data_IF_483296327003
#
_entry.id   IF_483296327003
#
_cell.length_a   1.000
_cell.length_b   1.000
_cell.length_c   1.000
_cell.angle_alpha   90.00
_cell.angle_beta   90.00
_cell.angle_gamma   90.00
#
_symmetry.space_group_name_H-M   'P 1'
#
loop_
_entity.id
_entity.type
_entity.pdbx_description
1 polymer ?
#
# COMPACT_ATOMS: atom_id res chain seq x y z
N UNK A 1 11.43 43.08 21.37
CA UNK A 1 12.06 41.96 21.36
C UNK A 1 11.43 40.92 22.64
N UNK A 2 10.93 40.14 21.70
CA UNK A 2 10.40 38.53 22.10
C UNK A 2 10.43 37.24 21.42
N UNK A 3 11.17 36.60 22.04
CA UNK A 3 12.15 35.56 21.57
C UNK A 3 11.02 34.07 21.27
N UNK A 4 11.12 33.99 19.92
CA UNK A 4 10.94 32.70 19.71
C UNK A 4 11.42 31.47 20.11
N UNK A 5 10.82 30.66 20.55
CA UNK A 5 10.74 29.43 21.35
C UNK A 5 10.50 28.41 20.07
N UNK A 6 11.16 26.99 20.11
CA UNK A 6 10.98 26.19 18.86
C UNK A 6 10.18 25.19 19.35
N UNK A 7 9.05 25.37 18.10
CA UNK A 7 7.65 24.22 18.02
C UNK A 7 8.17 23.14 17.15
N UNK A 8 9.78 22.49 17.07
CA UNK A 8 10.03 21.39 16.13
C UNK A 8 10.57 20.23 17.07
N UNK A 9 10.36 19.60 18.71
CA UNK A 9 10.67 18.60 19.02
C UNK A 9 10.00 17.45 19.11
N UNK A 10 8.79 17.79 19.44
CA UNK A 10 7.90 16.41 19.70
C UNK A 10 7.50 15.70 18.55
N UNK A 11 7.53 15.77 17.18
CA UNK A 11 7.12 14.74 16.39
C UNK A 11 8.24 13.31 16.22
N UNK A 12 9.05 13.74 16.79
CA UNK A 12 10.58 13.03 16.65
C UNK A 12 10.38 11.69 17.49
N UNK A 13 10.45 12.34 18.58
CA UNK A 13 10.39 11.48 19.38
C UNK A 13 9.43 10.46 19.75
N UNK A 14 8.26 10.33 19.41
CA UNK A 14 7.27 9.68 19.24
C UNK A 14 7.11 8.20 18.27
N UNK A 15 8.06 8.80 17.29
CA UNK A 15 8.31 7.80 16.10
C UNK A 15 9.56 6.58 17.13
N UNK A 16 10.21 7.28 18.03
CA UNK A 16 11.37 6.99 18.66
C UNK A 16 11.14 5.62 19.74
N UNK A 17 10.32 6.40 20.50
CA UNK A 17 9.74 5.71 21.60
C UNK A 17 8.32 4.37 21.41
N UNK A 18 7.92 4.66 19.88
CA UNK A 18 7.23 3.35 19.79
C UNK A 18 8.00 2.10 19.31
N UNK A 19 9.44 2.20 18.91
CA UNK A 19 10.57 1.03 18.47
C UNK A 19 11.26 0.56 19.96
N UNK A 20 11.05 1.19 21.30
CA UNK A 20 11.52 0.72 22.49
C UNK A 20 11.32 -0.44 23.19
N UNK A 21 9.88 -0.77 22.94
CA UNK A 21 9.46 -2.56 23.71
C UNK A 21 9.91 -3.06 22.89
N UNK A 22 10.23 -3.21 21.25
CA UNK A 22 10.81 -4.34 20.25
C UNK A 22 11.95 -4.91 20.72
N UNK A 23 12.98 -4.02 21.39
CA UNK A 23 14.38 -4.14 21.35
C UNK A 23 14.55 -5.23 23.02
N UNK A 24 13.59 -4.71 23.94
CA UNK A 24 13.99 -5.67 25.32
C UNK A 24 13.15 -6.52 25.50
N UNK A 25 12.02 -6.80 24.18
CA UNK A 25 11.68 -8.48 24.29
C UNK A 25 12.62 -9.36 23.56
N UNK A 26 13.15 -8.55 22.29
CA UNK A 26 14.36 -9.55 21.82
C UNK A 26 15.69 -9.94 22.40
N UNK A 27 15.72 -9.30 23.65
CA UNK A 27 17.08 -9.50 24.57
C UNK A 27 16.99 -10.46 25.85
N UNK A 28 15.03 -10.79 25.57
CA UNK A 28 14.41 -11.22 27.03
C UNK A 28 14.65 -12.81 26.47
N UNK A 29 14.33 -13.30 25.45
CA UNK A 29 14.33 -14.39 24.89
C UNK A 29 15.84 -15.07 25.24
N UNK A 30 16.92 -14.35 24.63
CA UNK A 30 18.35 -15.13 24.55
C UNK A 30 18.68 -15.49 25.96
N UNK A 31 17.98 -15.26 26.92
CA UNK A 31 18.51 -15.92 28.21
C UNK A 31 18.07 -16.84 29.01
N UNK A 32 17.37 -17.50 28.19
CA UNK A 32 16.31 -19.01 28.97
C UNK A 32 16.49 -19.88 28.19
N UNK A 33 18.01 -20.69 27.52
CA UNK A 33 17.68 -21.76 26.96
C UNK A 33 19.41 -22.21 26.88
N UNK A 34 19.78 -22.33 28.26
CA UNK A 34 20.80 -22.90 28.55
C UNK A 34 20.66 -23.53 30.23
N UNK A 35 20.07 -25.31 29.85
CA UNK A 35 20.51 -26.12 30.63
C UNK A 35 19.64 -27.28 30.75
N UNK A 36 19.66 -28.14 29.80
CA UNK A 36 19.68 -29.70 29.58
C UNK A 36 20.38 -30.40 29.01
N UNK A 37 21.28 -31.36 28.99
CA UNK A 37 22.20 -32.40 28.78
C UNK A 37 21.40 -33.31 27.76
N UNK A 38 21.82 -33.96 26.64
CA UNK A 38 20.87 -34.65 25.41
C UNK A 38 20.66 -35.96 25.78
N UNK A 39 20.15 -37.10 25.79
CA UNK A 39 19.99 -38.36 25.37
C UNK A 39 20.75 -38.40 24.29
N UNK A 40 21.88 -39.68 24.04
CA UNK A 40 22.52 -39.70 22.61
C UNK A 40 22.00 -41.14 22.18
N UNK A 41 21.30 -40.39 20.90
CA UNK A 41 20.29 -41.41 20.29
C UNK A 41 20.74 -41.57 18.49
N UNK A 42 21.23 -42.69 18.21
CA UNK A 42 21.74 -42.93 16.81
C UNK A 42 21.85 -41.70 15.92
N UNK A 43 22.89 -41.22 14.55
CA UNK A 43 22.30 -40.92 13.86
C UNK A 43 21.94 -41.70 12.90
N UNK A 44 21.27 -41.45 11.90
CA UNK A 44 20.36 -42.40 10.71
C UNK A 44 21.18 -40.87 9.75
N UNK A 45 21.22 -41.49 8.89
CA UNK A 45 22.51 -40.29 7.53
C UNK A 45 21.98 -39.74 7.18
N UNK A 46 23.01 -38.91 6.82
CA UNK A 46 23.17 -37.24 6.38
C UNK A 46 22.33 -36.94 5.17
N UNK A 47 21.51 -37.67 4.84
CA UNK A 47 20.88 -37.90 3.25
C UNK A 47 19.88 -36.80 3.21
N UNK A 48 19.10 -37.14 4.22
CA UNK A 48 17.98 -36.81 4.07
C UNK A 48 17.56 -35.74 4.63
N UNK A 49 18.22 -35.04 5.73
CA UNK A 49 17.82 -33.69 6.63
C UNK A 49 17.62 -32.54 5.79
N UNK A 50 18.13 -32.29 4.35
CA UNK A 50 18.09 -30.87 3.48
C UNK A 50 17.05 -31.28 2.68
N UNK A 51 15.67 -32.20 2.92
CA UNK A 51 14.91 -32.80 2.03
C UNK A 51 13.71 -31.56 3.05
N UNK A 52 13.88 -31.02 4.29
CA UNK A 52 12.74 -30.78 4.88
C UNK A 52 12.45 -29.69 5.07
N UNK A 53 13.43 -28.51 4.94
CA UNK A 53 12.79 -27.40 4.36
C UNK A 53 12.50 -26.86 3.42
N UNK A 54 11.46 -26.37 2.99
CA UNK A 54 11.29 -25.80 2.02
C UNK A 54 11.77 -24.83 1.22
N UNK A 55 12.49 -24.61 0.05
CA UNK A 55 13.27 -23.69 -0.18
C UNK A 55 12.92 -21.90 0.11
N UNK A 56 13.65 -21.67 1.13
CA UNK A 56 13.35 -20.04 1.45
C UNK A 56 13.08 -19.48 -0.05
N UNK A 57 11.95 -18.80 0.43
CA UNK A 57 11.55 -17.71 -0.58
C UNK A 57 12.80 -16.78 -1.37
N UNK A 58 12.87 -16.24 -2.84
CA UNK A 58 14.05 -16.07 -2.61
C UNK A 58 13.37 -14.66 -2.49
N UNK A 59 14.45 -13.45 -2.10
CA UNK A 59 13.62 -12.06 -2.17
C UNK A 59 13.84 -11.70 -3.38
N UNK A 60 12.21 -10.96 -3.57
CA UNK A 60 12.27 -10.85 -4.99
C UNK A 60 13.76 -9.33 -5.30
N UNK A 61 13.91 -9.16 -6.01
CA UNK A 61 15.27 -8.49 -6.51
C UNK A 61 14.53 -6.89 -7.92
N UNK A 62 15.15 -5.43 -7.32
CA UNK A 62 14.80 -4.78 -8.11
C UNK A 62 14.79 -5.02 -9.33
N UNK A 63 15.55 -5.59 -10.19
CA UNK A 63 15.75 -5.85 -11.26
C UNK A 63 14.69 -6.72 -12.31
N UNK A 64 13.56 -7.10 -11.36
CA UNK A 64 12.52 -8.20 -11.49
C UNK A 64 11.22 -7.24 -11.74
N UNK A 65 11.31 -6.36 -10.51
CA UNK A 65 10.40 -5.25 -10.70
C UNK A 65 9.44 -4.79 -11.65
N UNK A 66 10.16 -4.30 -12.98
CA UNK A 66 8.98 -4.03 -14.04
C UNK A 66 8.17 -5.19 -14.57
N UNK A 67 8.77 -6.24 -15.20
CA UNK A 67 8.09 -7.52 -14.71
C UNK A 67 7.19 -8.29 -13.91
N UNK A 68 7.10 -7.94 -12.76
CA UNK A 68 6.45 -7.97 -11.87
C UNK A 68 5.27 -6.89 -11.73
N UNK A 69 5.66 -5.93 -11.83
CA UNK A 69 4.65 -4.72 -12.28
C UNK A 69 3.31 -5.33 -13.70
N UNK A 70 4.40 -5.32 -14.86
CA UNK A 70 3.86 -5.26 -15.90
C UNK A 70 2.36 -7.32 -15.67
N UNK A 71 3.29 -8.12 -15.05
CA UNK A 71 1.99 -9.11 -14.61
C UNK A 71 1.12 -8.89 -13.61
N UNK A 72 1.19 -8.12 -12.36
CA UNK A 72 0.50 -7.33 -11.52
C UNK A 72 -0.73 -6.51 -12.46
N UNK A 73 -0.27 -5.84 -13.51
CA UNK A 73 -1.09 -4.88 -13.95
C UNK A 73 -2.35 -5.36 -15.19
N UNK A 74 -1.75 -7.04 -15.54
CA UNK A 74 -2.74 -7.85 -16.40
C UNK A 74 -3.55 -8.20 -15.65
N UNK A 75 -3.09 -9.13 -14.43
CA UNK A 75 -3.78 -9.31 -13.18
C UNK A 75 -4.92 -8.71 -12.91
N UNK A 76 -4.78 -7.69 -12.56
CA UNK A 76 -5.41 -6.78 -11.49
C UNK A 76 -6.83 -5.97 -12.84
N UNK A 77 -6.29 -5.47 -13.85
CA UNK A 77 -7.07 -5.55 -14.95
C UNK A 77 -8.05 -6.44 -15.80
N UNK A 78 -7.77 -7.56 -15.41
CA UNK A 78 -8.46 -8.67 -16.33
C UNK A 78 -9.07 -9.33 -15.47
N UNK A 79 -8.98 -9.69 -13.51
CA UNK A 79 -9.36 -10.04 -12.57
C UNK A 79 -10.77 -9.54 -12.57
N UNK A 80 -11.75 -8.53 -12.47
CA UNK A 80 -13.07 -8.14 -12.55
C UNK A 80 -13.92 -9.32 -13.58
N UNK A 81 -13.29 -9.46 -14.91
CA UNK A 81 -14.21 -9.74 -16.11
C UNK A 81 -14.24 -11.38 -15.92
N UNK A 82 -13.75 -11.90 -14.84
CA UNK A 82 -13.36 -13.38 -14.73
C UNK A 82 -13.89 -13.81 -13.32
N UNK A 83 -15.31 -13.29 -13.15
CA UNK A 83 -15.43 -13.47 -11.43
C UNK A 83 -16.21 -14.74 -11.18
N UNK A 84 -15.64 -15.33 -10.40
CA UNK A 84 -16.42 -16.51 -9.52
C UNK A 84 -17.05 -16.26 -8.75
N UNK A 85 -18.25 -17.31 -8.85
CA UNK A 85 -19.51 -17.11 -7.82
C UNK A 85 -19.36 -16.95 -6.17
N UNK A 86 -18.20 -17.00 -5.98
CA UNK A 86 -17.50 -16.40 -4.44
C UNK A 86 -17.46 -15.20 -4.37
N UNK A 87 -17.03 -14.51 -5.31
CA UNK A 87 -16.60 -13.37 -5.33
C UNK A 87 -17.95 -12.47 -5.32
N UNK A 88 -19.33 -12.42 -5.82
CA UNK A 88 -20.69 -12.28 -6.02
C UNK A 88 -20.98 -11.39 -4.90
N UNK A 89 -21.13 -12.01 -3.81
CA UNK A 89 -21.45 -11.22 -2.81
C UNK A 89 -20.69 -10.08 -2.23
N UNK A 90 -19.26 -10.43 -1.86
CA UNK A 90 -18.31 -9.29 -1.82
C UNK A 90 -18.36 -7.98 -2.97
N UNK A 91 -18.17 -8.51 -4.17
CA UNK A 91 -18.88 -7.44 -5.47
C UNK A 91 -19.91 -6.64 -5.14
N UNK A 92 -21.11 -7.63 -4.83
CA UNK A 92 -22.64 -7.09 -4.88
C UNK A 92 -22.28 -5.90 -3.38
N UNK A 93 -21.75 -6.23 -2.15
CA UNK A 93 -21.20 -5.87 -0.78
C UNK A 93 -20.45 -3.95 -1.16
N UNK A 94 -20.01 -4.22 -2.33
CA UNK A 94 -18.34 -3.49 -3.04
C UNK A 94 -19.41 -2.38 -3.77
N UNK A 95 -20.07 -2.74 -4.81
CA UNK A 95 -21.07 -1.77 -5.38
C UNK A 95 -22.28 -1.24 -4.71
N UNK A 96 -22.90 -1.82 -3.75
CA UNK A 96 -23.60 -1.45 -2.86
C UNK A 96 -23.28 -0.15 -1.78
N UNK A 97 -22.18 -0.24 -1.39
CA UNK A 97 -21.37 0.41 -0.47
C UNK A 97 -21.30 1.51 -1.27
N UNK A 98 -20.29 1.44 -2.05
CA UNK A 98 -19.92 2.60 -3.00
C UNK A 98 -21.47 3.20 -3.89
N UNK A 99 -22.27 2.90 -4.17
CA UNK A 99 -23.34 3.65 -4.89
C UNK A 99 -24.25 4.73 -3.35
N UNK A 100 -24.36 4.09 -2.26
CA UNK A 100 -24.82 4.48 -1.10
C UNK A 100 -23.82 5.85 -0.89
N UNK A 101 -22.33 5.47 -0.60
CA UNK A 101 -21.53 6.30 -0.59
C UNK A 101 -21.53 7.44 -1.33
N UNK A 102 -21.44 7.57 -2.54
CA UNK A 102 -21.80 8.66 -3.71
C UNK A 102 -23.15 9.45 -3.55
N UNK A 103 -24.32 8.65 -2.98
CA UNK A 103 -25.79 9.04 -2.80
C UNK A 103 -25.37 10.27 -1.38
N UNK A 104 -24.50 9.59 -0.33
CA UNK A 104 -23.99 10.54 0.75
C UNK A 104 -22.85 11.87 0.14
N UNK A 105 -22.21 11.77 -1.06
CA UNK A 105 -21.08 12.49 -1.41
C UNK A 105 -21.58 13.83 -1.23
N UNK A 106 -22.64 14.03 -2.33
CA UNK A 106 -23.27 15.31 -2.69
C UNK A 106 -22.94 16.15 -0.67
N UNK A 107 -24.05 15.39 0.37
CA UNK A 107 -24.51 16.17 1.35
C UNK A 107 -22.84 16.44 2.01
N UNK A 108 -21.67 15.57 1.94
CA UNK A 108 -20.79 15.98 2.45
C UNK A 108 -19.70 16.83 2.33
N UNK A 109 -20.08 17.22 0.39
CA UNK A 109 -19.50 18.01 -0.09
C UNK A 109 -20.00 19.32 0.41
N UNK A 110 -21.26 19.61 0.11
CA UNK A 110 -21.77 20.14 0.55
C UNK A 110 -21.56 21.44 2.23
N UNK A 111 -21.47 20.29 2.78
CA UNK A 111 -21.73 20.74 4.42
C UNK A 111 -19.89 21.04 4.34
N UNK A 112 -18.76 20.42 3.85
CA UNK A 112 -17.51 21.12 4.08
C UNK A 112 -16.99 22.14 3.14
N UNK A 113 -18.04 22.42 1.55
CA UNK A 113 -17.68 24.24 0.96
C UNK A 113 -18.58 24.92 2.01
N UNK A 114 -19.85 24.60 2.79
CA UNK A 114 -20.47 25.75 3.43
C UNK A 114 -18.89 26.36 4.51
N UNK A 115 -18.50 25.43 5.22
CA UNK A 115 -17.26 25.57 6.56
C UNK A 115 -16.46 26.70 6.28
N UNK A 116 -15.40 27.31 6.54
CA UNK A 116 -14.21 28.00 6.11
C UNK A 116 -13.27 26.70 6.46
N UNK A 117 -12.23 26.62 6.67
CA UNK A 117 -11.46 25.57 6.97
C UNK A 117 -10.90 25.88 8.81
N UNK A 118 -10.99 25.21 8.71
CA UNK A 118 -10.89 25.11 10.64
C UNK A 118 -9.79 24.48 11.10
N UNK A 119 -9.08 23.90 12.69
CA UNK A 119 -8.38 23.04 13.16
C UNK A 119 -8.48 21.80 12.65
N UNK A 120 -9.29 21.14 12.40
CA UNK A 120 -9.13 19.96 11.61
C UNK A 120 -8.86 19.86 9.97
N UNK A 121 -8.72 20.71 9.23
CA UNK A 121 -8.60 20.89 8.33
C UNK A 121 -6.87 20.94 8.48
N UNK A 122 -6.24 21.57 9.25
CA UNK A 122 -4.29 21.67 9.18
C UNK A 122 -4.13 19.85 9.81
N UNK A 123 -4.64 19.91 10.81
CA UNK A 123 -4.51 18.58 11.24
C UNK A 123 -4.79 17.64 9.87
N UNK A 124 -5.81 16.71 9.34
CA UNK A 124 -5.97 16.44 8.25
C UNK A 124 -4.96 16.45 7.06
N UNK A 125 -4.49 18.07 6.43
CA UNK A 125 -3.53 17.89 5.80
C UNK A 125 -1.99 17.39 6.78
N UNK A 126 -1.38 17.43 7.75
CA UNK A 126 -0.70 17.35 8.21
C UNK A 126 -0.89 15.55 8.10
N UNK A 127 -1.83 14.93 8.44
CA UNK A 127 -1.68 13.35 8.82
C UNK A 127 -1.57 12.38 7.05
N UNK A 128 -2.51 13.48 6.13
CA UNK A 128 -2.34 13.04 5.18
C UNK A 128 -1.29 12.78 4.00
N UNK A 129 -0.50 13.77 5.09
CA UNK A 129 1.16 13.49 4.38
C UNK A 129 1.87 12.22 4.53
N UNK A 130 1.54 11.57 5.46
CA UNK A 130 1.57 10.36 5.77
C UNK A 130 1.57 8.92 4.27
N UNK A 131 0.41 9.50 3.73
CA UNK A 131 -0.29 8.65 2.67
C UNK A 131 0.71 9.14 1.47
N UNK A 132 1.65 9.90 0.67
CA UNK A 132 2.47 10.13 -0.30
C UNK A 132 3.30 9.30 -0.64
N UNK A 133 3.36 9.00 -1.92
CA UNK A 133 4.48 8.20 -2.28
C UNK A 133 5.85 8.31 -1.52
N UNK A 134 6.17 9.67 -1.73
CA UNK A 134 7.48 9.93 -0.79
C UNK A 134 7.43 9.24 0.50
N UNK A 135 6.58 9.42 1.05
CA UNK A 135 6.20 9.05 2.45
C UNK A 135 6.88 7.30 2.57
N UNK A 136 5.99 6.79 1.59
CA UNK A 136 5.55 5.46 1.50
C UNK A 136 6.71 4.97 1.00
N UNK A 137 7.69 5.94 0.44
CA UNK A 137 8.73 5.04 -0.37
C UNK A 137 10.19 5.46 0.62
N UNK A 138 9.97 6.80 1.34
CA UNK A 138 10.85 6.71 2.73
C UNK A 138 10.69 5.77 4.03
N UNK A 139 9.44 5.27 4.10
CA UNK A 139 8.97 4.02 4.86
C UNK A 139 10.28 2.76 4.70
N UNK A 140 9.87 2.49 3.12
CA UNK A 140 10.15 1.24 2.57
C UNK A 140 11.75 1.72 2.34
N UNK A 141 12.23 2.68 2.34
CA UNK A 141 13.54 2.26 1.59
C UNK A 141 14.27 2.32 3.21
N UNK A 142 13.66 2.92 4.21
CA UNK A 142 14.60 2.75 5.78
C UNK A 142 14.25 0.85 6.02
N UNK A 143 13.19 0.43 5.93
CA UNK A 143 12.62 -0.94 6.27
C UNK A 143 14.07 -1.81 5.94
N UNK A 144 13.83 -1.32 4.15
CA UNK A 144 14.82 -2.27 3.67
C UNK A 144 16.15 -2.23 3.61
N UNK A 145 16.69 -0.96 4.07
CA UNK A 145 17.87 -0.42 4.79
C UNK A 145 18.04 -1.21 6.09
N UNK A 146 17.45 -1.27 6.87
CA UNK A 146 17.32 -1.98 8.15
C UNK A 146 17.38 -3.47 8.11
N UNK A 147 16.65 -3.87 7.31
CA UNK A 147 16.81 -5.54 7.17
C UNK A 147 17.90 -6.01 6.44
N UNK A 148 18.65 -5.06 5.05
CA UNK A 148 20.08 -5.20 5.30
C UNK A 148 21.07 -4.80 6.17
N UNK A 149 20.89 -4.29 6.68
CA UNK A 149 22.06 -4.47 8.09
C UNK A 149 21.73 -5.49 9.20
N UNK A 150 20.62 -5.55 9.12
CA UNK A 150 20.40 -6.73 10.11
C UNK A 150 20.66 -7.89 9.86
N UNK A 151 20.66 -8.35 8.33
CA UNK A 151 20.90 -9.40 7.60
C UNK A 151 19.93 -10.03 7.45
N UNK A 152 18.53 -9.42 7.28
CA UNK A 152 17.10 -9.52 7.45
C UNK A 152 16.26 -9.71 6.45
N UNK A 153 16.45 -10.93 5.28
CA UNK A 153 16.14 -10.95 3.28
C UNK A 153 14.25 -11.29 3.41
N UNK A 154 13.57 -11.39 4.73
CA UNK A 154 12.16 -11.48 4.98
C UNK A 154 11.90 -9.77 4.44
N UNK A 155 12.45 -8.78 5.70
CA UNK A 155 12.16 -7.29 5.91
C UNK A 155 12.95 -6.47 4.64
N UNK A 156 13.73 -7.19 3.82
CA UNK A 156 14.20 -6.55 2.54
C UNK A 156 13.25 -6.73 1.69
N UNK A 157 12.49 -8.17 1.28
CA UNK A 157 11.34 -8.52 0.50
C UNK A 157 10.32 -7.98 0.53
N UNK A 158 9.98 -7.40 1.89
CA UNK A 158 8.50 -6.71 2.22
C UNK A 158 8.65 -5.43 1.67
N UNK A 159 9.59 -4.91 2.02
CA UNK A 159 10.19 -3.46 1.64
C UNK A 159 9.58 -3.14 -0.22
N UNK A 160 10.51 -4.65 -1.02
CA UNK A 160 10.54 -4.20 -2.29
C UNK A 160 9.17 -4.40 -2.76
N UNK A 161 8.38 -5.74 -2.63
CA UNK A 161 6.87 -5.96 -2.27
C UNK A 161 6.11 -4.55 -1.82
N UNK A 162 6.36 -3.73 -0.57
CA UNK A 162 5.70 -2.70 -0.60
C UNK A 162 6.07 -1.74 -1.70
N UNK A 163 7.32 -1.73 -1.97
CA UNK A 163 7.02 -0.46 -3.17
C UNK A 163 6.74 -0.94 -4.61
N UNK A 164 6.12 -2.05 -5.09
CA UNK A 164 5.67 -3.03 -5.63
C UNK A 164 4.22 -2.27 -6.08
N UNK A 165 3.92 -2.71 -5.10
CA UNK A 165 2.43 -2.50 -4.54
C UNK A 165 1.98 -1.04 -4.20
N UNK A 166 2.54 0.17 -4.00
CA UNK A 166 2.24 1.65 -4.16
C UNK A 166 2.46 1.62 -5.83
N UNK A 167 3.63 1.39 -6.53
CA UNK A 167 3.51 1.53 -7.73
C UNK A 167 2.41 0.64 -8.62
N UNK A 168 1.96 -0.19 -8.42
CA UNK A 168 0.60 -1.12 -9.07
C UNK A 168 -0.38 0.17 -9.07
N UNK A 169 -0.28 0.58 -7.57
CA UNK A 169 -1.99 1.64 -7.08
C UNK A 169 -2.03 2.88 -7.99
N UNK A 170 -0.41 3.24 -8.12
CA UNK A 170 -0.14 4.48 -8.80
C UNK A 170 -0.95 4.71 -10.41
N UNK A 171 -0.59 3.31 -11.12
CA UNK A 171 -0.98 3.09 -12.31
C UNK A 171 -2.30 2.50 -12.66
N UNK A 172 -2.94 2.37 -11.85
CA UNK A 172 -4.86 2.05 -11.82
C UNK A 172 -5.17 3.28 -11.21
N UNK A 173 -5.09 4.56 -10.33
CA UNK A 173 -5.16 5.10 -9.59
C UNK A 173 -5.34 6.05 -10.71
N UNK A 174 -4.25 6.50 -11.19
CA UNK A 174 -4.45 7.40 -12.29
C UNK A 174 -4.89 7.35 -13.55
N UNK A 175 -5.52 5.63 -13.69
CA UNK A 175 -6.15 5.13 -15.12
C UNK A 175 -7.92 5.51 -14.48
N UNK A 176 -8.13 5.27 -13.55
CA UNK A 176 -9.52 5.62 -13.14
C UNK A 176 -9.74 6.94 -12.73
N UNK A 177 -8.39 8.41 -12.56
CA UNK A 177 -8.81 9.47 -12.56
C UNK A 177 -9.23 9.87 -14.25
N UNK A 178 -8.25 9.61 -14.84
CA UNK A 178 -8.56 9.86 -16.37
C UNK A 178 -9.93 9.49 -16.66
N UNK A 179 -10.20 8.32 -16.32
CA UNK A 179 -11.42 7.71 -16.91
C UNK A 179 -12.88 8.58 -16.05
N UNK A 180 -12.78 9.03 -15.06
CA UNK A 180 -14.01 8.82 -14.02
C UNK A 180 -13.94 10.93 -14.00
N UNK A 181 -12.94 11.45 -13.69
CA UNK A 181 -13.09 13.15 -14.47
C UNK A 181 -13.65 13.86 -13.22
N UNK A 182 -13.65 13.19 -11.87
CA UNK A 182 -14.65 13.60 -10.81
C UNK A 182 -13.76 14.85 -9.71
N UNK A 183 -14.38 15.89 -9.79
CA UNK A 183 -14.15 17.26 -9.46
C UNK A 183 -14.11 17.29 -7.37
N UNK A 184 -12.99 18.00 -6.83
CA UNK A 184 -12.67 17.68 -5.69
C UNK A 184 -13.81 18.33 -4.71
N UNK A 185 -14.29 18.50 -3.53
CA UNK A 185 -15.09 18.91 -2.45
C UNK A 185 -14.03 20.21 -1.86
N UNK A 186 -13.56 20.72 -2.96
CA UNK A 186 -13.21 22.20 -2.41
C UNK A 186 -13.79 23.34 -2.23
N UNK A 187 -13.48 24.17 -0.90
CA UNK A 187 -14.29 25.61 -0.66
C UNK A 187 -13.94 26.36 -1.87
N UNK A 188 -15.38 26.62 -1.95
CA UNK A 188 -15.83 28.04 -2.67
C UNK A 188 -16.25 29.16 -2.16
N UNK A 189 -15.82 29.47 -1.06
CA UNK A 189 -16.39 30.78 -0.68
C UNK A 189 -18.09 31.14 -0.19
N UNK A 190 -18.66 30.15 0.22
CA UNK A 190 -19.92 30.61 -0.21
C UNK A 190 -20.79 30.86 -1.07
N UNK A 191 -20.28 30.81 -2.00
CA UNK A 191 -21.08 31.29 -3.65
C UNK A 191 -22.10 29.74 -3.39
N UNK A 192 -23.05 30.17 -3.90
CA UNK A 192 -24.65 29.22 -3.92
C UNK A 192 -24.50 28.17 -4.74
N UNK A 193 -23.18 27.89 -5.86
CA UNK A 193 -23.28 26.53 -7.00
C UNK A 193 -21.94 26.74 -7.49
N UNK A 194 -21.33 26.10 -6.10
CA UNK A 194 -20.22 25.21 -6.16
C UNK A 194 -20.63 23.53 -6.92
N UNK A 195 -20.37 23.68 -8.77
CA UNK A 195 -20.46 22.32 -9.18
C UNK A 195 -19.68 21.17 -8.62
N UNK A 196 -18.60 21.49 -7.95
CA UNK A 196 -17.44 21.02 -7.34
C UNK A 196 -17.85 19.92 -6.08
N UNK A 197 -18.55 20.82 -4.90
CA UNK A 197 -19.35 20.39 -4.25
C UNK A 197 -20.01 18.92 -4.23
N UNK A 198 -21.13 18.81 -5.72
CA UNK A 198 -21.89 17.87 -5.77
C UNK A 198 -20.99 16.87 -6.23
N UNK A 199 -19.76 16.56 -6.56
CA UNK A 199 -19.00 15.18 -6.62
C UNK A 199 -19.66 14.64 -8.32
N UNK A 200 -19.67 15.36 -9.47
CA UNK A 200 -20.27 14.92 -10.45
C UNK A 200 -19.01 14.48 -10.91
N UNK A 201 -19.28 13.05 -11.51
CA UNK A 201 -18.32 12.41 -12.78
C UNK A 201 -17.89 13.41 -13.80
N UNK A 202 -17.51 12.99 -14.63
CA UNK A 202 -16.96 13.43 -16.21
C UNK A 202 -17.04 15.18 -15.84
N UNK A 203 -16.79 15.48 -15.16
CA UNK A 203 -16.43 16.85 -14.98
C UNK A 203 -15.17 17.63 -14.82
N UNK A 204 -14.11 17.25 -15.31
CA UNK A 204 -12.52 17.82 -16.06
C UNK A 204 -11.93 17.79 -14.42
N UNK A 205 -12.40 16.93 -13.40
CA UNK A 205 -11.61 16.65 -12.02
C UNK A 205 -10.78 15.89 -11.92
N UNK A 206 -10.07 15.10 -10.80
CA UNK A 206 -9.29 14.20 -10.29
C UNK A 206 -9.18 13.72 -9.03
N UNK A 207 -10.66 13.64 -8.55
CA UNK A 207 -10.96 13.37 -6.83
C UNK A 207 -10.80 11.81 -6.73
N UNK A 208 -11.77 10.54 -7.80
CA UNK A 208 -11.97 9.87 -7.63
C UNK A 208 -10.68 8.48 -8.51
N UNK A 209 -10.55 7.74 -8.04
CA UNK A 209 -10.27 7.36 -6.27
C UNK A 209 -9.36 8.35 -5.79
N UNK A 210 -9.19 7.83 -4.41
CA UNK A 210 -8.36 8.39 -3.50
C UNK A 210 -7.07 7.68 -3.48
N UNK A 211 -6.09 8.66 -4.58
CA UNK A 211 -4.40 8.35 -4.74
C UNK A 211 -3.92 8.41 -3.33
N UNK A 212 -4.38 9.05 -2.31
CA UNK A 212 -3.30 8.82 -1.17
C UNK A 212 -4.03 7.44 -0.27
N UNK A 213 -5.34 7.03 -0.44
CA UNK A 213 -5.77 6.14 0.41
C UNK A 213 -5.47 4.93 -0.19
N UNK A 214 -5.85 4.57 -1.88
CA UNK A 214 -5.53 3.58 -2.63
C UNK A 214 -3.37 3.10 -1.62
N UNK A 215 -2.62 4.24 -2.09
CA UNK A 215 -1.18 3.69 -1.90
C UNK A 215 -1.35 3.24 -0.23
N UNK A 216 -2.00 3.78 0.51
CA UNK A 216 -1.72 3.69 2.28
C UNK A 216 -2.16 2.30 2.07
N UNK A 217 -3.71 1.84 1.87
CA UNK A 217 -3.88 0.88 2.27
C UNK A 217 -2.57 -0.45 1.43
N UNK A 218 -2.79 -0.11 0.50
CA UNK A 218 -1.48 -0.99 -0.52
C UNK A 218 -0.69 -1.56 0.27
N UNK A 219 0.27 -0.31 0.97
CA UNK A 219 1.19 -0.58 1.57
C UNK A 219 1.08 -1.18 2.98
N UNK A 220 0.11 -0.69 3.43
CA UNK A 220 -0.53 -1.54 4.99
C UNK A 220 -0.77 -2.75 4.50
N UNK A 221 -1.58 -3.38 3.66
CA UNK A 221 -2.12 -4.68 3.06
C UNK A 221 -0.44 -5.53 2.94
N UNK A 222 0.27 -4.98 2.22
CA UNK A 222 1.60 -5.89 1.94
C UNK A 222 2.24 -6.22 3.48
N UNK A 223 2.17 -5.07 4.17
CA UNK A 223 2.78 -5.32 6.12
C UNK A 223 2.02 -5.92 6.75
N UNK A 224 0.33 -6.08 6.40
CA UNK A 224 0.03 -6.76 7.32
C UNK A 224 -0.01 -7.93 7.04
N UNK A 225 -0.04 -8.46 5.41
CA UNK A 225 0.03 -9.81 5.27
C UNK A 225 1.34 -10.74 5.47
N UNK A 226 2.21 -10.00 5.76
CA UNK A 226 3.30 -10.38 5.75
C UNK A 226 4.19 -10.49 7.32
N UNK A 227 3.20 -9.69 8.15
CA UNK A 227 3.21 -9.89 9.29
C UNK A 227 2.31 -10.07 10.28
N UNK A 228 1.21 -11.08 9.38
CA UNK A 228 -0.13 -11.41 10.00
C UNK A 228 0.02 -12.60 11.19
N UNK A 229 1.48 -13.08 11.35
CA UNK A 229 1.51 -13.88 12.80
C UNK A 229 1.28 -12.66 13.99
N UNK A 230 1.66 -11.56 13.83
CA UNK A 230 1.71 -10.66 14.78
C UNK A 230 0.49 -9.76 15.09
N UNK A 231 -0.26 -10.03 15.56
CA UNK A 231 -2.22 -9.29 15.60
C UNK A 231 -1.88 -7.55 15.79
N UNK A 232 -0.72 -7.31 16.35
CA UNK A 232 -0.58 -5.55 16.31
C UNK A 232 -0.24 -5.05 15.28
N UNK A 233 0.84 -5.51 14.60
CA UNK A 233 1.12 -5.15 13.13
C UNK A 233 -0.27 -4.91 12.05
N UNK A 234 -1.19 -5.69 11.93
CA UNK A 234 -2.48 -5.78 11.08
C UNK A 234 -3.11 -4.37 11.37
N UNK A 235 -3.58 -4.41 13.15
CA UNK A 235 -4.48 -3.81 13.26
C UNK A 235 -3.23 -2.08 13.28
N UNK A 236 -1.90 -1.93 13.81
CA UNK A 236 -1.61 -0.86 13.28
C UNK A 236 -1.48 -0.26 12.01
N UNK A 237 -1.16 -1.27 10.99
CA UNK A 237 -1.14 -0.53 9.56
C UNK A 237 -2.20 -0.34 8.65
N UNK A 238 -3.47 -1.36 9.51
CA UNK A 238 -4.96 -0.38 8.64
C UNK A 238 -5.43 0.92 9.22
N UNK A 239 -5.12 0.84 10.68
CA UNK A 239 -5.61 2.47 11.37
C UNK A 239 -4.65 3.37 10.97
N UNK A 240 -3.34 3.38 10.83
CA UNK A 240 -2.46 4.56 10.08
C UNK A 240 -3.36 4.82 8.31
N UNK A 241 -3.29 3.20 7.50
CA UNK A 241 -4.01 3.73 6.49
C UNK A 241 -5.87 4.21 6.81
N UNK A 242 -6.22 3.97 7.35
CA UNK A 242 -7.96 4.83 8.26
C UNK A 242 -7.60 6.06 8.40
N UNK A 243 -6.64 6.38 8.71
CA UNK A 243 -6.35 7.70 9.29
C UNK A 243 -6.15 8.52 8.38
N UNK A 244 -5.30 7.99 7.53
CA UNK A 244 -4.75 8.71 6.30
C UNK A 244 -5.94 8.72 5.23
N UNK A 245 -7.20 8.25 4.85
CA UNK A 245 -8.32 8.26 4.55
C UNK A 245 -9.23 9.10 5.04
N UNK A 246 -9.60 9.02 5.94
CA UNK A 246 -10.22 10.32 7.16
C UNK A 246 -9.97 11.72 6.90
N UNK A 247 -8.45 11.36 6.83
CA UNK A 247 -7.71 12.72 6.89
C UNK A 247 -7.88 13.43 5.17
N UNK A 248 -7.89 12.70 4.25
CA UNK A 248 -8.61 13.05 3.18
C UNK A 248 -9.41 13.55 2.55
N UNK A 249 -10.82 13.22 3.84
CA UNK A 249 -11.72 13.55 3.78
C UNK A 249 -11.71 15.30 4.69
N UNK A 250 -11.73 15.13 5.44
CA UNK A 250 -11.39 16.53 6.61
C UNK A 250 -10.61 17.03 5.69
N UNK A 251 -9.69 17.25 5.21
CA UNK A 251 -8.94 18.47 4.38
C UNK A 251 -9.86 18.74 2.77
N UNK A 252 -10.84 17.91 2.70
CA UNK A 252 -11.65 18.55 1.20
C UNK A 252 -11.12 17.81 0.15
N UNK A 253 -10.10 17.28 -0.10
CA UNK A 253 -9.64 16.73 -1.14
C UNK A 253 -10.13 15.47 -1.86
N UNK A 254 -11.06 14.88 -1.23
CA UNK A 254 -11.62 13.67 -1.50
C UNK A 254 -13.36 13.28 -0.92
N UNK A 255 -14.43 12.57 -1.60
CA UNK A 255 -15.87 12.70 -0.48
C UNK A 255 -15.24 11.04 -0.26
N UNK A 256 -16.02 10.65 0.63
CA UNK A 256 -16.41 9.49 1.14
C UNK A 256 -16.02 8.12 0.69
N UNK A 257 -16.56 8.08 -0.36
CA UNK A 257 -16.82 7.23 -2.11
C UNK A 257 -14.99 7.11 -2.21
N UNK A 258 -15.01 8.07 -2.57
CA UNK A 258 -13.37 8.11 -3.12
C UNK A 258 -12.86 7.24 -2.21
N UNK A 259 -12.55 7.27 -1.17
CA UNK A 259 -11.75 6.87 0.10
C UNK A 259 -11.77 5.39 0.07
N UNK A 260 -13.44 5.11 0.16
CA UNK A 260 -13.82 4.05 0.65
C UNK A 260 -13.35 2.71 -0.83
N UNK A 261 -13.34 3.63 -2.03
CA UNK A 261 -13.36 2.62 -3.55
C UNK A 261 -11.03 2.75 -3.32
N UNK A 262 -10.68 3.71 -3.16
CA UNK A 262 -9.72 3.77 -2.33
C UNK A 262 -9.11 2.90 -1.49
N UNK A 263 -9.70 2.41 -0.55
CA UNK A 263 -9.37 1.40 0.39
C UNK A 263 -9.32 0.04 0.29
N UNK A 264 -10.53 0.15 -0.65
CA UNK A 264 -10.75 -1.34 -1.31
C UNK A 264 -9.44 -2.33 -2.34
N UNK A 265 -9.65 -0.99 -3.26
CA UNK A 265 -8.87 -1.44 -4.33
C UNK A 265 -7.06 -1.36 -3.54
N UNK A 266 -6.51 -0.64 -2.96
CA UNK A 266 -5.41 -0.93 -2.01
C UNK A 266 -5.34 -1.98 -1.54
N UNK A 267 -6.35 -2.98 -0.64
CA UNK A 267 -6.30 -3.81 -0.08
C UNK A 267 -6.10 -5.08 -0.87
N UNK A 268 -6.99 -5.09 -2.20
CA UNK A 268 -6.79 -6.15 -3.30
C UNK A 268 -5.80 -5.93 -4.02
N UNK A 269 -5.02 -4.96 -4.23
CA UNK A 269 -3.64 -4.59 -4.89
C UNK A 269 -2.47 -5.18 -3.66
N UNK A 270 -2.40 -4.95 -2.64
CA UNK A 270 -1.47 -5.28 -1.81
C UNK A 270 -1.31 -6.53 -1.67
N UNK A 271 -3.05 -7.34 -1.45
CA UNK A 271 -3.21 -8.37 -1.11
C UNK A 271 -2.61 -9.53 -1.85
N UNK A 272 -2.94 -8.80 -3.81
CA UNK A 272 -2.19 -9.63 -4.39
C UNK A 272 -0.85 -9.84 -4.71
N UNK A 273 0.14 -8.64 -4.79
CA UNK A 273 1.13 -8.73 -4.54
C UNK A 273 2.28 -9.56 -3.25
N UNK A 274 1.36 -9.49 -2.05
CA UNK A 274 2.09 -10.04 -1.15
C UNK A 274 1.90 -11.58 -1.77
N UNK A 275 0.96 -11.88 -1.95
CA UNK A 275 0.41 -13.52 -2.25
C UNK A 275 1.45 -13.74 -3.91
N UNK A 276 1.48 -13.29 -4.26
CA UNK A 276 2.08 -13.44 -5.79
C UNK A 276 3.12 -13.29 -5.46
N UNK A 277 4.43 -13.14 -4.71
CA UNK A 277 5.38 -13.66 -4.48
C UNK A 277 5.82 -14.59 -3.57
N UNK A 278 4.74 -15.38 -3.31
CA UNK A 278 5.20 -16.86 -2.44
C UNK A 278 4.25 -18.41 -3.61
N UNK A 279 3.56 -17.20 -4.80
CA UNK A 279 3.41 -18.36 -5.67
C UNK A 279 4.73 -18.67 -6.61
N UNK A 280 4.62 -20.01 -7.01
CA UNK A 280 5.69 -20.51 -7.75
C UNK A 280 5.97 -19.63 -9.29
N UNK A 281 6.59 -19.37 -9.77
CA UNK A 281 6.23 -18.45 -11.23
C UNK A 281 5.61 -19.84 -11.89
N UNK A 282 4.37 -19.41 -12.63
CA UNK A 282 3.80 -20.13 -13.68
C UNK A 282 4.64 -20.32 -14.95
N UNK A 283 5.35 -21.82 -15.42
CA UNK A 283 5.77 -21.76 -16.72
C UNK A 283 5.28 -20.94 -17.66
N UNK A 284 4.14 -20.56 -17.69
CA UNK A 284 4.04 -19.79 -18.71
C UNK A 284 4.50 -18.12 -18.81
N UNK A 285 4.80 -17.44 -17.53
CA UNK A 285 5.23 -15.78 -17.39
C UNK A 285 6.94 -16.52 -17.64
N UNK A 286 7.58 -17.40 -17.37
CA UNK A 286 9.03 -17.33 -17.27
C UNK A 286 9.61 -17.39 -18.86
N UNK A 287 8.79 -17.65 -19.83
CA UNK A 287 9.12 -17.39 -21.08
C UNK A 287 8.78 -15.88 -21.36
N UNK A 288 8.33 -15.02 -20.88
CA UNK A 288 8.58 -13.78 -21.45
C UNK A 288 9.90 -13.05 -20.92
N UNK A 289 10.58 -12.47 -21.28
CA UNK A 289 11.51 -11.78 -21.30
C UNK A 289 11.61 -10.10 -21.97
N UNK A 290 11.57 -9.24 -20.86
CA UNK A 290 11.56 -8.00 -21.25
C UNK A 290 12.81 -7.06 -20.73
N UNK A 291 13.70 -6.59 -21.76
CA UNK A 291 14.94 -6.13 -22.20
C UNK A 291 15.01 -4.40 -22.34
N UNK A 292 15.53 -3.60 -21.56
CA UNK A 292 15.50 -2.40 -22.31
C UNK A 292 16.92 -2.37 -23.56
N UNK A 293 16.04 -1.67 -24.66
CA UNK A 293 17.27 -1.66 -25.38
C UNK A 293 17.10 -0.11 -26.48
N UNK A 294 18.03 0.23 -26.75
CA UNK A 294 18.47 1.21 -27.02
C UNK A 294 18.33 1.62 -28.67
N UNK A 295 16.93 2.37 -29.31
CA UNK A 295 17.12 1.66 -30.73
C UNK A 295 17.87 2.81 -31.45
N UNK A 296 18.59 2.50 -32.57
CA UNK A 296 19.35 2.85 -33.80
C UNK A 296 19.22 4.72 -33.72
N UNK A 297 18.45 4.94 -33.11
CA UNK A 297 17.58 6.34 -34.12
C UNK A 297 17.54 7.14 -32.62
N UNK A 298 17.99 6.70 -31.46
CA UNK A 298 17.97 7.57 -30.24
C UNK A 298 16.86 6.93 -29.51
N UNK A 299 16.53 7.19 -28.07
CA UNK A 299 15.26 6.81 -27.34
C UNK A 299 15.92 6.02 -26.41
N UNK A 300 14.62 5.46 -25.57
CA UNK A 300 14.81 4.31 -24.84
C UNK A 300 13.49 3.61 -25.25
N UNK A 301 13.65 1.95 -25.33
CA UNK A 301 12.35 0.99 -25.69
C UNK A 301 12.79 -0.42 -25.21
N UNK A 302 11.32 -0.78 -24.78
CA UNK A 302 11.37 -1.86 -24.53
C UNK A 302 11.14 -2.93 -25.48
N UNK A 303 12.43 -3.97 -25.77
CA UNK A 303 11.91 -5.05 -26.04
C UNK A 303 11.14 -6.59 -25.53
N UNK A 304 10.23 -7.44 -26.23
CA UNK A 304 9.03 -8.02 -25.46
C UNK A 304 9.48 -8.96 -26.41
N UNK A 305 10.61 -10.17 -25.53
CA UNK A 305 10.69 -11.57 -26.35
C UNK A 305 9.52 -12.94 -25.86
N UNK A 306 9.32 -13.98 -26.54
CA UNK A 306 8.34 -14.83 -25.68
C UNK A 306 9.09 -15.96 -26.39
N UNK A 307 9.73 -16.81 -25.20
CA UNK A 307 10.23 -18.18 -25.80
C UNK A 307 9.01 -19.54 -25.80
N UNK A 308 8.79 -20.01 -27.00
CA UNK A 308 7.97 -20.85 -27.58
C UNK A 308 7.91 -22.26 -26.95
#
# INVERSE_FOLDING_TARGET
MQSLAPRCRIVGCLFLALLQPTIQVLAADEAKQTKAPPPTIAQPGSADAAALHPPKPQAPLFRDLPRDIFRDQVFLWLRPFRPRRADLPWAAAFFGTTAGLIAVDRHVGQGLSANPPGAGYQFGKTVSALGTPLTGGAIAGTFYLVGRARKDPYAQATSILSIRAVVDSVIIVQALKGATQRPRPTFSGGTTRDHNADGQFFSGGNSFPSGHTIGAFSFATVIAERYRERPWVPVTAYSLAGLVGVARIVERQHFPSDVFVGAALGYLIGRHVAHSAEAKPSSTWNRLHIEPFVPAYGGSAFSFSWDL
#
